data_IF_065050165897
#
_entry.id   IF_065050165897
#
_cell.length_a   1.000
_cell.length_b   1.000
_cell.length_c   1.000
_cell.angle_alpha   90.00
_cell.angle_beta   90.00
_cell.angle_gamma   90.00
#
_symmetry.space_group_name_H-M   'P 1'
#
loop_
_entity.id
_entity.type
_entity.pdbx_description
1 polymer ?
#
# COMPACT_ATOMS: atom_id res chain seq x y z
N UNK A 1 -14.68 40.84 -22.38
CA UNK A 1 -13.60 39.41 -22.11
C UNK A 1 -13.22 39.73 -21.02
N UNK A 2 -13.50 39.00 -20.04
CA UNK A 2 -13.06 38.89 -18.44
C UNK A 2 -12.89 37.06 -18.31
N UNK A 3 -11.23 36.82 -17.93
CA UNK A 3 -11.04 35.43 -17.85
C UNK A 3 -11.01 35.46 -15.98
N UNK A 4 -12.43 34.67 -15.57
CA UNK A 4 -12.41 34.39 -14.32
C UNK A 4 -11.15 33.30 -14.28
N UNK A 5 -9.91 33.59 -13.55
CA UNK A 5 -9.22 32.42 -12.59
C UNK A 5 -10.05 32.18 -11.63
N UNK A 6 -10.25 30.34 -12.90
CA UNK A 6 -10.46 29.13 -11.77
C UNK A 6 -9.12 29.31 -10.49
N UNK A 7 -9.63 29.48 -9.43
CA UNK A 7 -8.87 28.78 -8.30
C UNK A 7 -8.58 27.51 -8.23
N UNK A 8 -7.48 26.62 -8.42
CA UNK A 8 -7.17 25.80 -8.46
C UNK A 8 -6.76 25.28 -7.21
N UNK A 9 -7.72 25.31 -5.64
CA UNK A 9 -7.47 25.49 -4.64
C UNK A 9 -8.50 24.18 -4.23
N UNK A 10 -8.84 23.20 -4.61
CA UNK A 10 -9.33 22.02 -3.45
C UNK A 10 -8.84 20.92 -4.48
N UNK A 11 -7.92 20.31 -4.74
CA UNK A 11 -7.08 19.32 -5.02
C UNK A 11 -6.61 18.53 -3.83
N UNK A 12 -7.99 17.96 -3.29
CA UNK A 12 -7.61 16.87 -2.46
C UNK A 12 -6.96 16.04 -3.67
N UNK A 13 -5.78 15.55 -3.03
CA UNK A 13 -5.23 14.46 -4.54
C UNK A 13 -5.43 13.07 -3.70
N UNK A 14 -6.58 12.97 -4.60
CA UNK A 14 -6.70 11.50 -4.77
C UNK A 14 -5.74 11.31 -5.16
N UNK A 15 -4.52 10.59 -4.61
CA UNK A 15 -3.43 9.98 -5.39
C UNK A 15 -4.10 8.66 -5.89
N UNK A 16 -4.39 8.15 -6.78
CA UNK A 16 -4.72 7.21 -7.71
C UNK A 16 -3.66 6.18 -7.19
N UNK A 17 -4.25 4.92 -5.44
CA UNK A 17 -3.21 4.42 -5.14
C UNK A 17 -3.30 2.81 -6.67
N UNK A 18 -1.67 3.09 -6.62
CA UNK A 18 -1.49 1.20 -7.79
C UNK A 18 -2.66 0.21 -7.14
N UNK A 19 -2.90 -0.17 -7.90
CA UNK A 19 -3.98 -1.38 -7.40
C UNK A 19 -3.84 -2.55 -6.36
N UNK A 20 -2.45 -2.92 -6.72
CA UNK A 20 -1.80 -3.78 -5.56
C UNK A 20 -1.38 -2.84 -4.17
N UNK A 21 -1.15 -1.54 -4.70
CA UNK A 21 -0.55 -0.56 -2.65
C UNK A 21 -1.77 -0.60 -2.30
N UNK A 22 -3.24 -0.40 -2.74
CA UNK A 22 -4.47 -0.19 -1.88
C UNK A 22 -5.01 -1.62 -1.59
N UNK A 23 -4.38 -3.01 -2.12
CA UNK A 23 -4.66 -4.59 -1.73
C UNK A 23 -3.64 -4.91 -0.67
N UNK A 24 -2.59 -4.30 -0.77
CA UNK A 24 -1.67 -4.57 1.02
C UNK A 24 -1.60 -3.77 1.49
N UNK A 25 -2.14 -2.29 1.75
CA UNK A 25 -2.95 -1.53 2.64
C UNK A 25 -4.20 -2.40 3.46
N UNK A 26 -4.99 -3.28 2.56
CA UNK A 26 -6.52 -3.82 2.72
C UNK A 26 -5.62 -4.98 3.81
N UNK A 27 -4.79 -5.67 3.29
CA UNK A 27 -4.37 -7.06 3.59
C UNK A 27 -3.46 -6.66 5.38
N UNK A 28 -2.96 -5.54 5.20
CA UNK A 28 -2.50 -5.02 6.28
C UNK A 28 -3.21 -4.26 7.50
N UNK A 29 -4.06 -3.67 6.87
CA UNK A 29 -5.31 -3.66 7.79
C UNK A 29 -6.26 -4.52 8.15
N UNK A 30 -6.49 -5.61 7.45
CA UNK A 30 -6.91 -7.45 7.95
C UNK A 30 -5.97 -7.34 8.89
N UNK A 31 -4.94 -7.65 9.08
CA UNK A 31 -3.97 -8.16 10.19
C UNK A 31 -3.62 -6.71 11.51
N UNK A 32 -4.30 -5.95 11.62
CA UNK A 32 -4.40 -4.65 12.37
C UNK A 32 -3.35 -3.88 12.89
N UNK A 33 -2.49 -3.71 10.53
CA UNK A 33 -1.62 -2.87 10.76
C UNK A 33 -0.25 -3.42 10.95
N UNK A 34 0.23 -4.64 10.64
CA UNK A 34 1.10 -5.29 11.12
C UNK A 34 1.29 -6.84 10.98
N UNK A 35 2.22 -7.54 9.83
CA UNK A 35 2.32 -8.96 9.74
C UNK A 35 3.13 -9.52 9.02
N UNK A 36 3.32 -10.71 8.19
CA UNK A 36 4.58 -11.30 8.16
C UNK A 36 4.14 -11.25 6.73
N UNK A 37 4.87 -10.51 5.56
CA UNK A 37 4.94 -10.54 4.36
C UNK A 37 3.99 -11.87 3.49
N UNK A 38 4.49 -13.36 4.17
CA UNK A 38 3.95 -14.04 3.23
C UNK A 38 2.24 -14.01 3.23
N UNK A 39 1.90 -13.60 4.67
CA UNK A 39 0.59 -13.60 4.86
C UNK A 39 -0.04 -12.26 4.23
N UNK A 40 0.61 -11.63 3.66
CA UNK A 40 0.11 -10.29 3.14
C UNK A 40 -0.44 -11.18 1.74
N UNK A 41 0.85 -11.66 1.31
CA UNK A 41 0.83 -12.62 0.06
C UNK A 41 -0.44 -13.47 -0.30
N UNK A 42 -0.19 -14.17 0.93
CA UNK A 42 -1.29 -15.37 0.49
C UNK A 42 -2.88 -14.84 0.89
N UNK A 43 -2.92 -13.58 1.52
CA UNK A 43 -4.47 -13.67 1.48
C UNK A 43 -4.39 -12.70 0.33
N UNK A 44 -3.63 -11.67 -0.29
CA UNK A 44 -3.88 -11.53 -1.83
C UNK A 44 -4.19 -12.63 -3.07
N UNK A 45 -3.47 -13.63 -2.94
CA UNK A 45 -3.57 -14.46 -3.93
C UNK A 45 -4.54 -15.47 -3.18
N UNK A 46 -5.44 -15.28 -2.35
CA UNK A 46 -6.15 -16.47 -2.30
C UNK A 46 -8.07 -15.46 -2.63
N UNK A 47 -7.43 -14.04 -2.77
CA UNK A 47 -8.50 -13.28 -3.22
C UNK A 47 -8.59 -13.06 -4.51
N UNK A 48 -7.36 -12.93 -5.08
CA UNK A 48 -7.29 -13.53 -6.97
C UNK A 48 -7.93 -14.58 -7.02
N UNK A 49 -7.85 -15.84 -6.74
CA UNK A 49 -7.90 -16.89 -6.73
C UNK A 49 -9.55 -16.84 -6.87
N UNK A 50 -9.76 -16.57 -6.04
CA UNK A 50 -11.64 -16.27 -5.41
C UNK A 50 -12.74 -15.95 -6.59
N UNK A 51 -11.60 -14.61 -6.69
CA UNK A 51 -11.98 -13.83 -8.43
C UNK A 51 -11.95 -14.83 -9.96
N UNK A 52 -10.88 -15.79 -9.95
CA UNK A 52 -10.52 -16.25 -10.88
C UNK A 52 -9.33 -15.88 -11.81
N UNK A 53 -8.45 -14.81 -10.90
CA UNK A 53 -7.67 -14.21 -11.73
C UNK A 53 -6.55 -14.76 -11.48
N UNK A 54 -5.61 -14.48 -12.46
CA UNK A 54 -3.99 -15.40 -11.90
C UNK A 54 -3.18 -15.22 -11.01
N UNK A 55 -2.42 -16.03 -10.19
CA UNK A 55 -1.71 -15.52 -9.39
C UNK A 55 -0.07 -15.93 -9.47
N UNK A 56 0.09 -16.09 -10.86
CA UNK A 56 1.48 -16.69 -11.25
C UNK A 56 2.47 -15.34 -11.16
N UNK A 57 3.02 -15.18 -10.48
CA UNK A 57 4.20 -13.82 -10.77
C UNK A 57 3.47 -12.84 -9.51
N UNK A 58 2.58 -12.94 -9.23
CA UNK A 58 1.54 -12.00 -8.27
C UNK A 58 2.35 -11.55 -6.90
N UNK A 59 3.18 -12.63 -6.50
CA UNK A 59 4.05 -12.34 -5.19
C UNK A 59 5.08 -11.46 -5.17
N UNK A 60 5.59 -11.75 -6.60
CA UNK A 60 6.07 -10.43 -6.77
C UNK A 60 5.90 -9.28 -7.09
N UNK A 61 5.26 -9.06 -7.53
CA UNK A 61 4.64 -8.13 -8.15
C UNK A 61 4.32 -7.21 -6.60
N UNK A 62 3.64 -8.02 -5.67
CA UNK A 62 3.63 -7.39 -4.39
C UNK A 62 4.62 -7.32 -3.56
N UNK A 63 5.44 -7.91 -3.86
CA UNK A 63 7.11 -7.30 -3.08
C UNK A 63 7.54 -5.73 -3.62
N UNK A 64 7.37 -5.78 -5.15
CA UNK A 64 8.08 -5.05 -5.91
C UNK A 64 7.01 -4.12 -5.74
N UNK A 65 5.89 -3.77 -5.63
CA UNK A 65 4.56 -2.76 -4.55
C UNK A 65 4.78 -1.94 -3.51
N UNK A 66 5.22 -3.03 -2.41
CA UNK A 66 5.34 -2.67 -1.42
C UNK A 66 7.13 -2.26 -1.09
N UNK A 67 8.10 -2.23 -1.91
CA UNK A 67 9.53 -1.78 -1.74
C UNK A 67 9.41 -0.66 -2.44
N UNK A 68 8.36 -0.44 -3.40
CA UNK A 68 8.38 1.12 -4.43
C UNK A 68 7.77 2.75 -3.15
N UNK A 69 6.65 1.61 -2.04
CA UNK A 69 6.23 2.47 -1.72
C UNK A 69 6.80 2.15 -0.11
N UNK A 70 7.83 1.72 0.51
CA UNK A 70 8.71 1.51 1.19
C UNK A 70 9.41 2.98 1.99
N UNK A 71 8.64 3.62 3.25
CA UNK A 71 9.20 4.50 3.99
C UNK A 71 11.00 3.84 4.59
N UNK A 72 11.05 5.15 4.89
CA UNK A 72 12.96 5.12 5.30
C UNK A 72 12.49 5.01 7.35
N UNK A 73 11.22 5.67 7.78
CA UNK A 73 11.27 5.94 9.14
C UNK A 73 9.64 5.65 9.51
N UNK A 74 9.61 6.30 10.71
CA UNK A 74 8.21 6.38 11.21
C UNK A 74 7.46 7.45 10.52
N UNK A 75 8.03 8.55 10.65
CA UNK A 75 7.44 10.01 9.96
C UNK A 75 7.03 10.05 8.60
N UNK A 76 7.77 9.04 7.62
CA UNK A 76 7.77 8.70 6.32
C UNK A 76 6.75 9.15 5.34
N UNK A 77 6.19 9.54 4.80
CA UNK A 77 4.24 9.81 4.77
C UNK A 77 4.21 8.87 3.37
N UNK A 78 5.12 7.94 2.70
CA UNK A 78 4.77 6.54 2.73
C UNK A 78 4.10 5.49 3.05
N UNK A 79 3.30 4.53 2.53
CA UNK A 79 2.29 4.01 3.59
C UNK A 79 2.94 2.64 3.75
N UNK A 80 4.17 2.33 3.42
CA UNK A 80 4.59 0.74 4.40
C UNK A 80 6.20 1.56 4.96
N UNK A 81 6.10 0.75 6.12
CA UNK A 81 7.38 0.37 6.68
C UNK A 81 8.21 -0.59 7.29
N UNK A 82 9.22 -1.18 7.37
CA UNK A 82 10.06 -2.03 8.13
C UNK A 82 10.08 -2.04 9.59
N UNK A 83 9.18 -2.56 10.62
CA UNK A 83 9.27 -2.51 11.84
C UNK A 83 10.51 -2.73 12.74
N UNK A 84 11.32 -3.84 12.37
CA UNK A 84 12.35 -4.42 12.90
C UNK A 84 13.25 -3.94 12.12
N UNK A 85 13.60 -3.00 11.13
CA UNK A 85 14.68 -2.54 10.48
C UNK A 85 14.76 -3.27 8.84
N UNK A 86 15.60 -2.98 7.95
CA UNK A 86 16.11 -3.66 6.64
C UNK A 86 15.62 -4.96 6.69
N UNK A 87 15.91 -5.89 7.30
CA UNK A 87 15.85 -6.92 6.88
C UNK A 87 14.70 -7.84 7.57
N UNK A 88 13.90 -6.93 7.33
CA UNK A 88 12.45 -7.69 8.14
C UNK A 88 11.08 -8.13 6.88
N UNK A 89 11.01 -9.61 7.23
CA UNK A 89 10.23 -9.74 6.68
C UNK A 89 8.27 -10.19 7.27
N UNK A 90 8.79 -8.68 8.19
CA UNK A 90 7.28 -8.11 8.78
C UNK A 90 7.45 -6.71 8.22
N UNK A 91 6.45 -6.60 7.59
CA UNK A 91 5.51 -5.41 6.51
C UNK A 91 4.70 -4.86 7.39
N UNK A 92 4.29 -3.29 7.96
CA UNK A 92 3.71 -2.48 8.78
C UNK A 92 2.98 -1.05 7.96
N UNK A 93 2.07 -0.91 8.37
CA UNK A 93 1.78 0.86 7.32
C UNK A 93 2.19 1.39 8.58
N UNK A 94 2.37 2.52 7.94
CA UNK A 94 2.80 3.91 8.33
C UNK A 94 1.89 4.41 9.16
N UNK A 95 2.30 5.24 10.01
CA UNK A 95 1.27 6.38 11.01
C UNK A 95 0.60 7.08 10.07
N UNK A 96 0.44 7.32 9.08
CA UNK A 96 -0.04 8.09 7.77
C UNK A 96 -0.84 7.38 7.35
N UNK A 97 -0.56 6.10 6.94
CA UNK A 97 -1.63 5.15 6.82
C UNK A 97 -2.57 4.22 7.21
N UNK A 98 -2.66 4.74 8.76
CA UNK A 98 -3.18 3.93 9.58
C UNK A 98 -4.29 4.96 9.88
N UNK A 99 -4.28 6.09 9.68
CA UNK A 99 -5.37 7.09 9.80
C UNK A 99 -6.77 7.37 9.07
N UNK A 100 -6.07 6.62 7.72
CA UNK A 100 -6.96 6.64 5.99
C UNK A 100 -8.16 5.14 6.42
#
# INVERSE_FOLDING_TARGET
MAIKLVRLEDEATVTVLEPLTAEIIEALRYFRGVCHRKQVIEFIEAAHRKSGQAVDGLAGAIIAAFERHLGDGRDDPRPFRLPLGPDSHRWALSDAARTI
#
